data_IF_516131676561
#
_entry.id   IF_516131676561
#
_cell.length_a   1.000
_cell.length_b   1.000
_cell.length_c   1.000
_cell.angle_alpha   90.00
_cell.angle_beta   90.00
_cell.angle_gamma   90.00
#
_symmetry.space_group_name_H-M   'P 1'
#
loop_
_entity.id
_entity.type
_entity.pdbx_description
1 polymer ?
#
# COMPACT_ATOMS: atom_id res chain seq x y z
N UNK A 1 8.92 -0.88 -18.06
CA UNK A 1 10.14 -0.53 -16.98
C UNK A 1 11.29 -0.77 -17.41
N UNK A 2 12.22 0.07 -17.32
CA UNK A 2 14.32 -0.29 -17.69
C UNK A 2 14.16 -1.62 -17.14
N UNK A 3 15.05 -2.31 -17.89
CA UNK A 3 15.89 -3.32 -16.74
C UNK A 3 16.35 -2.94 -15.54
N UNK A 4 17.08 -1.89 -15.31
CA UNK A 4 18.17 -1.49 -14.36
C UNK A 4 17.30 -0.93 -12.89
N UNK A 5 15.99 -0.35 -13.66
CA UNK A 5 15.27 0.13 -12.51
C UNK A 5 14.22 -0.75 -12.36
N UNK A 6 13.96 -1.94 -13.10
CA UNK A 6 13.48 -3.32 -12.54
C UNK A 6 14.67 -4.01 -11.66
N UNK A 7 15.41 -4.45 -11.63
CA UNK A 7 16.95 -4.49 -10.70
C UNK A 7 16.62 -4.16 -9.65
N UNK A 8 16.93 -2.80 -9.53
CA UNK A 8 16.87 -2.26 -8.49
C UNK A 8 15.40 -1.70 -7.51
N UNK A 9 14.59 -2.14 -7.91
CA UNK A 9 13.41 -2.13 -6.98
C UNK A 9 13.35 -3.47 -6.68
N UNK A 10 13.87 -4.70 -7.52
CA UNK A 10 13.70 -5.84 -7.05
C UNK A 10 14.68 -5.89 -5.53
N UNK A 11 15.63 -5.35 -5.75
CA UNK A 11 16.63 -5.08 -4.45
C UNK A 11 16.22 -4.49 -3.25
N UNK A 12 15.57 -3.41 -3.89
CA UNK A 12 14.86 -2.35 -2.55
C UNK A 12 14.06 -3.55 -2.09
N UNK A 13 12.82 -4.29 -2.83
CA UNK A 13 11.98 -5.00 -1.93
C UNK A 13 12.56 -6.01 -1.24
N UNK A 14 13.44 -6.41 -1.89
CA UNK A 14 14.06 -7.95 -1.28
C UNK A 14 14.84 -7.70 -0.22
N UNK A 15 15.93 -6.45 0.06
CA UNK A 15 16.32 -5.99 1.19
C UNK A 15 15.92 -5.52 2.01
N UNK A 16 14.58 -5.18 1.93
CA UNK A 16 13.73 -4.78 2.77
C UNK A 16 13.70 -5.08 4.25
N UNK A 17 13.90 -4.37 4.97
CA UNK A 17 13.67 -5.29 6.83
C UNK A 17 11.89 -5.40 6.87
N UNK A 18 12.03 -6.25 7.53
CA UNK A 18 10.44 -6.15 8.57
C UNK A 18 9.89 -4.57 8.99
N UNK A 19 8.48 -3.83 8.85
CA UNK A 19 8.18 -3.05 9.41
C UNK A 19 8.18 -2.89 10.59
N UNK A 20 8.79 -3.39 11.61
CA UNK A 20 8.84 -3.69 13.24
C UNK A 20 10.36 -2.90 13.50
N UNK A 21 9.86 -1.63 14.53
CA UNK A 21 10.66 -0.89 14.87
C UNK A 21 12.21 -1.69 15.59
N UNK A 22 13.26 -1.08 14.96
CA UNK A 22 14.67 -1.52 15.08
C UNK A 22 14.95 -3.23 14.86
N UNK A 23 13.67 -3.84 14.12
CA UNK A 23 14.04 -4.95 13.03
C UNK A 23 14.98 -4.64 12.38
N UNK A 24 16.12 -5.21 12.25
CA UNK A 24 16.93 -5.61 10.90
C UNK A 24 16.80 -6.68 10.30
N UNK A 25 15.66 -7.33 10.81
CA UNK A 25 15.48 -8.61 10.08
C UNK A 25 14.89 -9.00 8.73
N UNK A 26 15.58 -9.15 7.48
CA UNK A 26 15.22 -9.35 5.95
C UNK A 26 14.38 -10.21 6.10
N UNK A 27 12.99 -10.16 5.58
CA UNK A 27 12.11 -11.70 5.54
C UNK A 27 12.28 -11.38 3.80
N UNK A 28 11.63 -12.82 3.44
CA UNK A 28 11.07 -13.40 2.28
C UNK A 28 10.30 -12.52 1.66
N UNK A 29 10.06 -11.66 0.41
CA UNK A 29 9.23 -11.24 -0.21
C UNK A 29 8.39 -12.26 -0.83
N UNK A 30 6.62 -12.24 -0.54
CA UNK A 30 5.77 -12.91 -0.95
C UNK A 30 5.11 -12.01 -2.19
N UNK A 31 4.73 -11.73 -3.26
CA UNK A 31 3.82 -11.28 -4.12
C UNK A 31 4.64 -10.20 -4.24
N UNK A 32 5.52 -10.44 -4.75
CA UNK A 32 6.81 -9.00 -5.06
C UNK A 32 6.09 -7.98 -6.26
N UNK A 33 5.34 -8.34 -7.15
CA UNK A 33 4.77 -7.92 -8.42
C UNK A 33 3.81 -6.74 -7.54
N UNK A 34 2.58 -7.64 -6.90
CA UNK A 34 2.13 -6.82 -5.76
C UNK A 34 2.85 -5.17 -4.77
N UNK A 35 3.68 -6.12 -4.56
CA UNK A 35 4.71 -4.87 -3.60
C UNK A 35 5.73 -4.41 -4.55
N UNK A 36 5.77 -4.20 -5.16
CA UNK A 36 6.24 -3.15 -6.46
C UNK A 36 4.85 -2.41 -6.87
N UNK A 37 3.88 -3.02 -7.31
CA UNK A 37 2.67 -1.91 -7.49
C UNK A 37 2.33 -1.07 -6.19
N UNK A 38 2.08 -1.11 -5.22
CA UNK A 38 1.92 -0.68 -3.71
C UNK A 38 3.17 0.03 -3.68
N UNK A 39 4.80 -0.29 -3.98
CA UNK A 39 5.87 1.06 -3.85
C UNK A 39 5.50 2.15 -4.56
N UNK A 40 5.46 1.80 -6.11
CA UNK A 40 5.49 2.51 -6.99
C UNK A 40 4.34 3.52 -7.03
N UNK A 41 3.30 3.33 -6.29
CA UNK A 41 1.97 4.08 -6.54
C UNK A 41 1.96 4.74 -5.26
N UNK A 42 2.37 4.12 -4.00
CA UNK A 42 2.78 5.58 -3.03
C UNK A 42 3.94 6.56 -3.16
N UNK A 43 5.01 6.58 -4.05
CA UNK A 43 5.91 7.07 -4.69
C UNK A 43 5.61 7.79 -6.08
N UNK A 44 4.31 7.39 -6.35
CA UNK A 44 3.74 8.23 -7.62
C UNK A 44 4.05 7.97 -9.01
N UNK A 45 5.13 6.90 -9.01
CA UNK A 45 6.34 7.07 -10.40
C UNK A 45 4.97 6.41 -11.20
N UNK A 46 5.34 6.43 -12.35
CA UNK A 46 5.07 5.69 -13.30
C UNK A 46 4.53 4.43 -13.46
N UNK A 47 3.19 3.50 -13.30
CA UNK A 47 3.63 2.17 -13.61
C UNK A 47 4.34 1.52 -14.03
N UNK A 48 5.50 1.38 -15.02
CA UNK A 48 6.04 1.06 -15.73
C UNK A 48 5.51 0.09 -16.90
N UNK A 49 5.98 -1.17 -16.67
CA UNK A 49 5.61 -2.31 -17.77
C UNK A 49 4.51 -3.24 -16.72
N UNK A 50 3.71 -2.46 -15.46
CA UNK A 50 2.46 -3.68 -15.26
C UNK A 50 1.58 -3.82 -15.47
N UNK A 51 1.37 -5.19 -15.93
CA UNK A 51 0.27 -5.76 -16.58
C UNK A 51 -0.72 -5.89 -15.20
N UNK A 52 -1.64 -4.71 -15.64
CA UNK A 52 -2.78 -5.04 -13.82
C UNK A 52 -3.54 -6.41 -14.98
N UNK A 53 -4.49 -7.05 -13.90
CA UNK A 53 -5.25 -8.02 -13.93
C UNK A 53 -6.85 -7.77 -13.26
N UNK A 54 -7.28 -8.40 -13.20
CA UNK A 54 -8.62 -8.44 -12.10
C UNK A 54 -8.56 -8.42 -10.88
N UNK A 55 -7.49 -9.13 -10.15
CA UNK A 55 -7.02 -9.75 -8.72
C UNK A 55 -5.64 -9.90 -8.19
N UNK A 56 -4.80 -8.95 -8.99
CA UNK A 56 -2.83 -8.78 -8.94
C UNK A 56 -2.35 -8.62 -10.39
N UNK A 57 -1.35 -8.19 -10.19
CA UNK A 57 -0.59 -7.46 -11.11
C UNK A 57 0.68 -8.28 -11.89
N UNK A 58 1.75 -7.95 -12.64
CA UNK A 58 2.41 -8.49 -12.93
C UNK A 58 3.41 -7.32 -13.88
N UNK A 59 4.76 -7.68 -13.95
CA UNK A 59 5.98 -6.71 -14.37
C UNK A 59 7.16 -7.87 -15.15
N UNK A 60 6.57 -8.02 -15.97
CA UNK A 60 7.58 -8.97 -17.07
C UNK A 60 9.04 -8.37 -16.25
N UNK A 61 9.66 -7.16 -16.58
CA UNK A 61 10.70 -6.67 -16.10
C UNK A 61 11.12 -7.13 -14.51
N UNK A 62 10.25 -6.90 -13.67
CA UNK A 62 10.64 -7.58 -12.80
C UNK A 62 10.95 -9.32 -12.48
N UNK A 63 9.91 -9.72 -13.57
CA UNK A 63 10.08 -11.40 -13.94
C UNK A 63 11.49 -11.76 -14.52
N UNK A 64 11.97 -11.24 -14.84
CA UNK A 64 13.09 -11.19 -15.86
C UNK A 64 14.38 -10.79 -14.58
N UNK A 65 14.57 -9.98 -14.13
CA UNK A 65 15.51 -9.21 -13.20
C UNK A 65 15.11 -10.61 -12.03
N UNK A 66 14.08 -10.95 -11.46
CA UNK A 66 14.11 -11.88 -10.77
C UNK A 66 14.67 -13.15 -11.31
N UNK A 67 14.55 -14.17 -12.53
CA UNK A 67 14.55 -14.88 -13.20
C UNK A 67 16.76 -14.94 -13.18
N UNK A 68 16.84 -13.61 -13.34
CA UNK A 68 18.34 -13.69 -13.59
C UNK A 68 19.26 -13.21 -12.24
N UNK A 69 18.61 -13.08 -11.40
CA UNK A 69 18.42 -13.01 -10.06
C UNK A 69 19.02 -14.53 -9.30
N UNK A 70 18.26 -15.10 -9.64
CA UNK A 70 17.63 -17.05 -9.04
C UNK A 70 19.11 -17.39 -9.77
N UNK A 71 19.26 -17.44 -10.90
CA UNK A 71 20.38 -18.07 -12.00
C UNK A 71 21.68 -17.37 -11.87
N UNK A 72 21.95 -16.54 -10.74
CA UNK A 72 23.28 -15.61 -10.53
C UNK A 72 23.53 -16.51 -9.18
N UNK A 73 22.59 -16.87 -8.23
CA UNK A 73 22.62 -17.37 -7.45
C UNK A 73 22.53 -16.07 -5.68
N UNK A 74 22.11 -14.94 -6.52
CA UNK A 74 21.96 -13.72 -5.27
C UNK A 74 20.37 -13.50 -4.69
N UNK A 75 19.15 -14.51 -5.46
CA UNK A 75 17.98 -14.77 -5.07
C UNK A 75 17.85 -16.30 -4.81
N UNK A 76 17.23 -16.53 -3.49
CA UNK A 76 16.68 -18.26 -3.61
C UNK A 76 15.11 -18.00 -3.84
N UNK A 77 14.52 -18.48 -4.88
CA UNK A 77 13.18 -18.85 -5.35
C UNK A 77 12.22 -19.93 -4.10
N UNK A 78 11.42 -20.75 -3.61
CA UNK A 78 10.62 -21.19 -3.32
C UNK A 78 9.29 -20.88 -3.39
N UNK A 79 7.97 -22.04 -3.45
CA UNK A 79 7.10 -22.02 -3.35
C UNK A 79 6.53 -22.98 -1.80
N UNK A 80 5.68 -22.02 -1.33
CA UNK A 80 5.18 -22.15 -0.35
C UNK A 80 3.24 -22.09 -0.51
N UNK A 81 2.74 -22.68 -0.30
CA UNK A 81 0.97 -22.66 -0.36
C UNK A 81 0.61 -21.88 -1.53
N UNK A 82 1.38 -22.34 -2.91
CA UNK A 82 1.16 -21.69 -4.01
C UNK A 82 1.65 -20.49 -4.10
N UNK A 83 2.12 -19.78 -3.16
CA UNK A 83 2.64 -18.55 -3.79
C UNK A 83 4.36 -18.73 -3.62
N UNK A 84 4.56 -17.68 -5.15
CA UNK A 84 6.25 -17.54 -4.69
C UNK A 84 7.06 -16.61 -3.80
N UNK A 85 7.87 -17.36 -3.10
CA UNK A 85 8.56 -16.12 -1.99
C UNK A 85 10.12 -16.05 -2.14
N UNK A 86 10.81 -14.88 -2.26
CA UNK A 86 12.12 -14.87 -3.08
C UNK A 86 13.14 -14.30 -1.72
N UNK A 87 14.34 -14.56 -1.75
CA UNK A 87 14.84 -14.55 -0.47
C UNK A 87 16.15 -14.05 -1.21
N UNK A 88 17.06 -12.77 -0.71
CA UNK A 88 18.67 -12.73 -1.01
C UNK A 88 19.62 -13.75 -0.15
N UNK A 89 20.44 -14.18 -0.74
CA UNK A 89 21.54 -15.05 -0.50
C UNK A 89 22.57 -13.88 0.28
N UNK A 90 23.72 -14.17 0.69
CA UNK A 90 24.74 -13.57 1.30
C UNK A 90 25.08 -12.64 -0.07
N UNK A 91 25.48 -13.59 -1.04
CA UNK A 91 25.85 -12.91 -2.64
C UNK A 91 24.54 -11.83 -2.67
N UNK A 92 23.68 -12.23 -2.49
CA UNK A 92 22.49 -10.81 -3.11
C UNK A 92 22.26 -10.19 -2.31
N UNK A 93 22.52 -10.41 -0.67
CA UNK A 93 22.67 -9.32 -0.55
C UNK A 93 23.79 -7.85 -0.28
N UNK A 94 25.00 -8.87 -0.73
CA UNK A 94 26.31 -7.73 -1.18
C UNK A 94 25.98 -7.28 -2.54
N UNK A 95 24.79 -7.64 -3.51
CA UNK A 95 25.03 -6.78 -4.90
C UNK A 95 23.55 -5.83 -4.39
N UNK A 96 22.17 -5.90 -3.43
CA UNK A 96 21.67 -5.12 -3.01
C UNK A 96 22.34 -3.83 -2.37
N UNK A 97 24.14 -3.73 -2.14
CA UNK A 97 24.17 -2.72 -0.74
C UNK A 97 24.22 -1.69 -1.71
N UNK A 98 24.47 -1.08 -3.01
CA UNK A 98 24.42 0.26 -3.78
C UNK A 98 22.86 0.73 -3.75
N UNK A 99 22.26 -0.49 -4.16
CA UNK A 99 20.51 0.36 -4.40
C UNK A 99 19.73 0.55 -2.90
N UNK A 100 20.24 -0.18 -1.79
CA UNK A 100 19.65 0.08 -0.70
C UNK A 100 20.39 1.44 0.05
N UNK A 101 21.66 1.23 -0.45
CA UNK A 101 22.27 2.22 0.62
C UNK A 101 22.28 4.10 -0.45
N UNK A 102 22.37 3.91 -1.77
CA UNK A 102 21.65 4.73 -2.49
C UNK A 102 20.25 5.29 -2.66
N UNK A 103 19.45 4.61 -2.25
CA UNK A 103 17.85 5.12 -1.10
C UNK A 103 17.71 5.84 -0.17
N UNK A 104 16.63 6.91 -0.11
CA UNK A 104 16.57 7.67 0.63
C UNK A 104 15.78 6.92 1.73
N UNK A 105 15.42 7.57 2.97
CA UNK A 105 15.39 7.03 4.06
C UNK A 105 13.86 6.67 3.77
N UNK A 106 12.80 7.79 3.29
CA UNK A 106 11.56 7.36 2.84
C UNK A 106 11.48 6.45 1.71
N UNK A 107 12.46 6.17 0.39
CA UNK A 107 12.58 4.49 -0.37
C UNK A 107 12.57 3.97 0.73
N UNK A 108 13.14 3.76 1.49
CA UNK A 108 13.19 1.93 2.02
C UNK A 108 12.43 2.05 2.98
N UNK A 109 11.58 3.07 3.71
CA UNK A 109 10.40 2.83 4.21
C UNK A 109 8.98 2.20 3.52
N UNK A 110 9.51 3.05 2.28
CA UNK A 110 7.86 2.89 1.53
C UNK A 110 8.52 1.28 1.10
N UNK A 111 9.67 0.97 0.90
CA UNK A 111 9.26 -0.29 0.53
C UNK A 111 9.32 -1.85 1.12
N UNK A 112 9.62 -1.42 2.32
CA UNK A 112 9.26 -1.84 3.39
C UNK A 112 7.91 -2.57 4.26
N UNK A 113 6.94 -0.79 3.63
CA UNK A 113 5.79 -0.95 4.02
C UNK A 113 5.11 -1.70 3.15
N UNK A 114 5.24 -1.30 1.70
CA UNK A 114 4.31 -2.19 0.65
C UNK A 114 4.94 -3.49 0.39
N UNK A 115 5.80 -4.06 0.86
CA UNK A 115 6.22 -5.59 1.56
C UNK A 115 5.76 -6.09 2.24
N UNK A 116 5.45 -5.43 3.17
CA UNK A 116 4.48 -5.86 4.41
C UNK A 116 3.20 -5.98 4.50
N UNK A 117 2.38 -4.93 4.09
CA UNK A 117 1.05 -4.98 3.57
C UNK A 117 0.78 -5.84 2.50
N UNK A 118 1.55 -6.49 1.87
CA UNK A 118 1.04 -7.63 1.00
C UNK A 118 1.53 -8.84 1.24
N UNK A 119 2.10 -9.03 2.16
CA UNK A 119 2.79 -10.55 2.75
C UNK A 119 1.52 -10.83 3.94
N UNK A 120 1.98 -12.45 4.11
CA UNK A 120 1.10 -13.00 4.51
C UNK A 120 -0.39 -12.90 5.08
N UNK A 121 -1.14 -12.03 3.70
CA UNK A 121 -2.51 -11.69 3.57
C UNK A 121 -2.82 -12.73 2.06
N UNK A 122 -4.28 -13.22 2.36
CA UNK A 122 -4.57 -14.13 2.27
C UNK A 122 -5.70 -13.83 0.84
N UNK A 123 -6.16 -14.22 -0.15
CA UNK A 123 -6.64 -13.54 -1.64
C UNK A 123 -7.52 -12.22 -1.09
N UNK A 124 -8.93 -12.85 -0.21
CA UNK A 124 -9.79 -11.97 -0.29
C UNK A 124 -9.31 -10.65 0.50
N UNK A 125 -8.32 -10.56 1.20
CA UNK A 125 -7.87 -9.72 1.95
C UNK A 125 -7.21 -8.44 0.75
N UNK A 126 -5.98 -9.55 0.19
CA UNK A 126 -5.02 -9.12 -1.24
C UNK A 126 -6.55 -8.28 -1.90
N UNK A 127 -7.60 -8.82 -2.80
CA UNK A 127 -8.11 -8.23 -3.70
C UNK A 127 -9.05 -6.98 -2.88
N UNK A 128 -9.57 -6.62 -1.51
CA UNK A 128 -10.27 -5.97 -0.79
C UNK A 128 -9.45 -4.79 -0.92
N UNK A 129 -8.29 -4.79 -0.81
CA UNK A 129 -7.07 -3.98 -0.16
C UNK A 129 -6.70 -3.58 -1.88
N UNK A 130 -6.36 -4.12 -2.39
CA UNK A 130 -5.90 -3.36 -4.74
C UNK A 130 -6.94 -2.40 -4.38
N UNK A 131 -8.70 -3.22 -4.48
CA UNK A 131 -10.16 -2.28 -5.06
C UNK A 131 -10.37 -0.94 -4.05
N UNK A 132 -9.92 -0.98 -2.60
CA UNK A 132 -10.37 -0.24 -1.46
C UNK A 132 -9.02 1.40 -2.12
N UNK A 133 -7.80 0.46 -1.55
CA UNK A 133 -7.04 1.15 -2.02
C UNK A 133 -6.60 2.07 -2.93
N UNK A 134 -6.63 1.46 -4.15
CA UNK A 134 -6.41 2.01 -4.93
C UNK A 134 -7.32 1.41 -6.95
N UNK A 135 -8.93 2.30 -6.72
CA UNK A 135 -10.31 1.72 -7.09
C UNK A 135 -9.58 2.47 -8.53
N UNK A 136 -9.14 3.41 -8.84
CA UNK A 136 -8.65 4.14 -10.04
C UNK A 136 -8.17 3.08 -11.32
N UNK A 137 -7.31 1.97 -10.38
CA UNK A 137 -6.35 0.72 -11.31
C UNK A 137 -7.23 -0.24 -11.35
N UNK A 138 -7.99 -0.49 -10.22
CA UNK A 138 -8.72 -1.30 -10.22
C UNK A 138 -10.09 -1.68 -10.69
N UNK A 139 -10.66 -1.73 -11.74
CA UNK A 139 -12.40 -1.37 -12.50
C UNK A 139 -13.42 -2.54 -12.59
N UNK A 140 -12.41 -3.84 -12.84
CA UNK A 140 -13.19 -4.62 -13.35
C UNK A 140 -14.46 -5.11 -12.41
N UNK A 141 -15.61 -4.92 -12.69
CA UNK A 141 -17.06 -4.93 -11.65
C UNK A 141 -17.10 -5.83 -11.10
N UNK A 142 -17.08 -6.85 -11.06
CA UNK A 142 -17.36 -8.24 -10.59
C UNK A 142 -16.44 -8.87 -9.57
N UNK A 143 -15.02 -8.17 -9.79
CA UNK A 143 -14.36 -8.69 -9.18
C UNK A 143 -14.76 -7.47 -7.73
N UNK A 144 -14.90 -5.92 -8.13
CA UNK A 144 -15.37 -4.63 -7.28
C UNK A 144 -16.37 -5.13 -6.49
N UNK A 145 -17.34 -6.05 -6.56
CA UNK A 145 -18.62 -6.61 -6.04
C UNK A 145 -17.94 -7.45 -5.01
N UNK A 146 -17.14 -8.14 -5.40
CA UNK A 146 -16.51 -9.67 -4.24
C UNK A 146 -15.73 -8.72 -3.17
N UNK A 147 -14.78 -7.52 -3.75
CA UNK A 147 -14.12 -6.51 -3.28
C UNK A 147 -14.83 -5.83 -1.43
N UNK A 148 -16.03 -5.65 -2.39
CA UNK A 148 -16.84 -5.01 -1.45
C UNK A 148 -17.50 -6.22 -0.15
N UNK A 149 -18.01 -7.07 -1.30
CA UNK A 149 -18.38 -7.81 -0.16
C UNK A 149 -17.47 -8.83 0.90
N UNK A 150 -16.16 -8.66 0.70
CA UNK A 150 -14.57 -9.52 1.58
C UNK A 150 -14.75 -8.25 2.41
N UNK A 151 -15.53 -6.72 2.32
CA UNK A 151 -14.01 -5.94 2.49
C UNK A 151 -13.97 -4.97 3.96
N UNK A 152 -14.87 -5.78 4.50
CA UNK A 152 -15.30 -5.04 5.95
C UNK A 152 -14.33 -5.96 7.10
N UNK A 153 -14.72 -7.52 6.41
CA UNK A 153 -13.88 -8.57 7.18
C UNK A 153 -12.44 -8.77 7.32
N UNK A 154 -12.14 -8.12 5.73
CA UNK A 154 -10.73 -8.16 5.40
C UNK A 154 -9.97 -7.29 6.14
N UNK A 155 -10.71 -5.57 6.10
CA UNK A 155 -10.56 -4.86 6.84
C UNK A 155 -9.87 -4.71 7.98
N UNK A 156 -10.70 -5.65 8.90
CA UNK A 156 -10.70 -5.64 10.14
C UNK A 156 -9.40 -6.72 10.74
N UNK A 157 -9.35 -7.79 10.07
CA UNK A 157 -8.22 -8.96 9.85
C UNK A 157 -6.89 -8.19 10.01
N UNK A 158 -6.82 -7.06 9.06
CA UNK A 158 -5.71 -7.00 8.22
C UNK A 158 -5.06 -5.76 9.25
N UNK A 159 -5.99 -5.21 9.67
CA UNK A 159 -6.07 -3.98 10.88
C UNK A 159 -5.36 -4.43 11.92
N UNK A 160 -5.56 -5.39 12.88
CA UNK A 160 -5.03 -6.12 13.70
C UNK A 160 -4.07 -6.91 13.58
N UNK A 161 -3.71 -6.78 12.35
CA UNK A 161 -2.63 -7.12 12.14
C UNK A 161 -1.47 -6.20 11.98
N UNK A 162 -1.88 -4.98 11.76
CA UNK A 162 -1.10 -3.63 11.90
C UNK A 162 -0.56 -3.37 10.50
N UNK A 163 -1.11 -4.48 9.53
CA UNK A 163 -0.74 -3.90 7.99
C UNK A 163 -1.77 -2.42 7.26
N UNK A 164 -2.63 -2.28 7.67
CA UNK A 164 -3.31 -1.32 7.26
C UNK A 164 -4.11 -0.10 8.06
N UNK A 165 -4.32 1.14 7.61
CA UNK A 165 -4.80 1.98 8.45
C UNK A 165 -6.33 1.73 8.91
N UNK A 166 -6.98 2.51 9.85
CA UNK A 166 -8.85 2.38 9.73
C UNK A 166 -8.91 3.18 8.84
N UNK A 167 -8.31 4.32 7.71
CA UNK A 167 -8.78 5.18 7.05
C UNK A 167 -8.75 4.44 5.76
N UNK A 168 -7.71 3.27 5.46
CA UNK A 168 -7.66 2.38 4.47
C UNK A 168 -8.65 1.15 4.43
N UNK A 169 -8.92 0.64 6.15
CA UNK A 169 -10.04 0.01 6.28
C UNK A 169 -11.27 -0.12 5.68
N UNK A 170 -11.63 1.53 6.20
CA UNK A 170 -12.67 2.43 5.26
C UNK A 170 -13.32 2.23 4.22
N UNK A 171 -11.83 2.68 3.49
CA UNK A 171 -11.88 2.51 1.97
C UNK A 171 -12.02 0.91 1.59
N UNK A 172 -11.35 -0.18 1.52
CA UNK A 172 -11.58 -1.66 1.47
C UNK A 172 -13.28 -1.89 1.94
N UNK A 173 -13.65 -1.91 3.22
CA UNK A 173 -14.92 -1.80 3.09
C UNK A 173 -15.95 -1.04 2.60
N UNK A 174 -15.66 -0.25 1.28
CA UNK A 174 -16.43 0.79 0.69
C UNK A 174 -17.66 2.18 1.31
N UNK A 175 -17.31 1.87 2.63
CA UNK A 175 -17.68 3.00 3.76
C UNK A 175 -16.65 4.10 4.16
N UNK A 176 -17.70 5.28 4.46
CA UNK A 176 -16.58 6.47 4.96
C UNK A 176 -16.52 5.81 5.91
N UNK A 177 -15.34 6.57 6.71
CA UNK A 177 -14.26 6.95 7.88
C UNK A 177 -15.16 6.19 9.32
N UNK A 178 -16.34 7.36 9.37
CA UNK A 178 -17.54 7.44 10.16
C UNK A 178 -18.17 6.07 10.67
N UNK A 179 -19.05 5.66 9.57
CA UNK A 179 -19.53 4.69 9.36
C UNK A 179 -18.83 3.02 9.52
N UNK A 180 -17.42 3.25 8.85
CA UNK A 180 -16.48 2.20 8.91
C UNK A 180 -16.30 1.88 11.07
N UNK A 181 -15.67 3.50 11.09
CA UNK A 181 -15.47 3.22 12.75
C UNK A 181 -16.78 2.41 13.75
N UNK A 182 -18.23 3.00 13.64
CA UNK A 182 -19.35 2.69 13.66
C UNK A 182 -19.25 1.29 13.69
N UNK A 183 -19.17 0.41 12.47
CA UNK A 183 -19.50 -0.94 12.24
C UNK A 183 -18.21 -1.72 12.99
N UNK A 184 -16.83 -1.36 13.07
CA UNK A 184 -15.74 -1.83 13.73
C UNK A 184 -16.09 -1.69 15.37
N UNK A 185 -16.53 -0.85 15.84
CA UNK A 185 -16.54 -0.84 17.34
C UNK A 185 -18.05 -1.96 17.40
N UNK A 186 -19.10 -2.01 16.77
CA UNK A 186 -20.13 -2.59 17.14
C UNK A 186 -19.53 -4.03 16.87
N UNK A 187 -18.38 -4.37 16.10
CA UNK A 187 -18.37 -5.87 15.64
C UNK A 187 -16.67 -6.29 16.88
N UNK A 188 -16.88 -5.19 17.98
CA UNK A 188 -15.97 -5.18 19.18
C UNK A 188 -14.06 -5.29 19.20
N UNK A 189 -13.99 -4.28 17.96
CA UNK A 189 -12.53 -4.65 17.27
C UNK A 189 -12.08 -3.33 18.37
N UNK A 190 -12.64 -2.70 18.56
CA UNK A 190 -12.29 -1.40 20.13
C UNK A 190 -13.56 -1.79 20.80
N UNK A 191 -12.38 -1.77 22.08
CA UNK A 191 -12.81 -2.00 23.50
C UNK A 191 -12.64 -0.15 24.23
N UNK A 192 -13.55 0.59 23.76
CA UNK A 192 -13.81 1.73 24.14
C UNK A 192 -13.19 1.49 25.92
N UNK A 193 -12.69 2.30 26.35
CA UNK A 193 -12.87 1.67 28.32
C UNK A 193 -14.15 2.71 28.30
N UNK A 194 -14.87 3.29 28.06
CA UNK A 194 -16.32 3.91 27.92
C UNK A 194 -17.72 3.66 27.32
N UNK A 195 -18.83 3.76 27.89
CA UNK A 195 -20.23 3.80 28.05
C UNK A 195 -20.64 4.17 26.00
N UNK A 196 -21.53 3.29 25.73
CA UNK A 196 -21.82 4.19 23.99
C UNK A 196 -22.23 5.23 24.04
N UNK A 197 -22.39 6.20 24.89
CA UNK A 197 -22.55 7.62 25.28
C UNK A 197 -21.40 8.77 25.45
N UNK A 198 -20.47 7.73 25.65
CA UNK A 198 -19.13 8.55 25.86
C UNK A 198 -18.37 8.31 24.32
N UNK A 199 -18.55 7.16 23.16
CA UNK A 199 -17.66 6.63 22.68
C UNK A 199 -18.79 8.38 21.67
N UNK A 200 -19.70 8.25 21.34
CA UNK A 200 -20.59 9.40 20.69
C UNK A 200 -20.18 10.81 21.40
N UNK A 201 -19.44 11.06 22.30
CA UNK A 201 -19.69 12.25 22.96
C UNK A 201 -17.65 12.35 22.35
N UNK A 202 -16.67 11.62 22.48
CA UNK A 202 -15.78 11.08 21.85
C UNK A 202 -15.34 11.29 20.30
N UNK A 203 -16.54 11.20 19.40
CA UNK A 203 -16.40 10.87 18.00
C UNK A 203 -16.86 12.64 17.70
N UNK A 204 -17.70 12.99 18.29
CA UNK A 204 -17.79 14.20 18.28
C UNK A 204 -16.98 15.76 18.68
N UNK A 205 -16.60 15.10 19.69
CA UNK A 205 -15.24 16.05 19.83
C UNK A 205 -13.84 15.67 19.11
N UNK A 206 -13.56 14.61 18.28
CA UNK A 206 -13.06 14.63 17.30
C UNK A 206 -13.17 15.29 15.92
N UNK A 207 -14.41 15.14 15.46
CA UNK A 207 -14.87 16.00 14.69
C UNK A 207 -14.72 17.24 14.44
N UNK A 208 -15.18 18.31 15.98
CA UNK A 208 -15.08 19.57 16.06
C UNK A 208 -13.25 19.85 16.13
N UNK A 209 -12.40 18.75 16.71
CA UNK A 209 -10.86 19.20 16.66
C UNK A 209 -10.57 19.19 15.52
N UNK A 210 -10.96 18.14 14.53
CA UNK A 210 -10.72 18.02 12.79
C UNK A 210 -11.09 19.74 12.49
N UNK A 211 -12.56 19.90 12.22
CA UNK A 211 -13.19 21.51 11.70
C UNK A 211 -12.49 22.23 12.38
N UNK A 212 -11.73 22.47 13.36
CA UNK A 212 -11.05 23.60 14.06
C UNK A 212 -9.97 23.97 13.65
N UNK A 213 -9.40 22.67 13.44
CA UNK A 213 -7.64 22.39 12.54
C UNK A 213 -8.10 23.02 11.10
N UNK A 214 -9.22 22.40 10.70
CA UNK A 214 -8.97 22.69 8.91
C UNK A 214 -9.64 24.61 9.05
N UNK A 215 -10.14 25.16 10.13
CA UNK A 215 -10.65 26.39 10.46
C UNK A 215 -9.32 27.00 10.61
N UNK A 216 -8.39 26.75 11.36
CA UNK A 216 -7.47 27.56 11.88
C UNK A 216 -6.27 27.83 10.66
N UNK A 217 -5.95 26.32 9.66
CA UNK A 217 -5.28 26.40 8.51
C UNK A 217 -6.13 25.72 7.52
N UNK A 218 -6.84 26.91 6.79
CA UNK A 218 -7.37 26.87 5.79
C UNK A 218 -6.81 26.85 4.57
N UNK A 219 -5.87 27.23 4.43
CA UNK A 219 -4.46 27.75 3.68
C UNK A 219 -3.42 25.95 2.88
N UNK A 220 -3.88 25.00 4.21
CA UNK A 220 -3.19 23.99 4.12
C UNK A 220 -4.06 22.38 3.34
N UNK A 221 -5.09 22.84 3.13
CA UNK A 221 -6.19 21.88 2.66
C UNK A 221 -6.21 22.27 0.72
N UNK A 222 -5.33 22.89 0.28
CA UNK A 222 -5.49 23.68 -1.30
C UNK A 222 -3.62 23.15 -1.48
N UNK A 223 -3.39 22.51 -0.91
CA UNK A 223 -1.67 22.22 -1.35
C UNK A 223 -1.81 20.73 -1.90
N UNK A 224 -2.77 20.25 -0.99
CA UNK A 224 -3.21 17.93 -1.55
C UNK A 224 -4.64 18.01 -2.47
N UNK A 225 -5.08 18.93 -2.84
CA UNK A 225 -5.52 19.38 -4.79
C UNK A 225 -4.73 19.57 -5.45
N UNK A 226 -4.22 19.32 -6.19
CA UNK A 226 -3.30 20.29 -7.35
C UNK A 226 -4.04 20.34 -8.57
N UNK A 227 -4.70 22.35 -8.18
CA UNK A 227 -5.08 23.26 -8.78
C UNK A 227 -4.25 23.54 -10.24
N UNK A 228 -4.62 23.04 -11.83
CA UNK A 228 -3.79 23.50 -12.26
C UNK A 228 -4.79 25.33 -12.51
N UNK A 229 -2.74 26.11 -12.73
CA UNK A 229 -3.60 27.35 -12.97
C UNK A 229 -4.51 27.60 -14.34
N UNK A 230 -5.77 28.12 -14.11
CA UNK A 230 -6.31 29.22 -14.90
C UNK A 230 -5.59 29.67 -15.93
N UNK A 231 -5.72 29.46 -17.33
CA UNK A 231 -5.03 30.38 -18.11
C UNK A 231 -5.73 32.05 -18.52
N UNK A 232 -5.05 32.71 -18.10
CA UNK A 232 -5.52 34.35 -18.03
C UNK A 232 -6.21 34.72 -19.43
N UNK A 233 -7.72 35.14 -19.30
CA UNK A 233 -7.88 35.65 -20.69
C UNK A 233 -7.37 37.10 -21.12
N UNK A 234 -6.72 37.01 -22.12
CA UNK A 234 -5.84 38.07 -22.95
C UNK A 234 -6.86 38.50 -23.91
N UNK A 235 -6.51 40.21 -24.30
CA UNK A 235 -7.71 40.78 -24.74
C UNK A 235 -8.14 40.48 -26.56
N UNK A 236 -9.75 40.67 -26.84
CA UNK A 236 -9.92 40.25 -28.19
C UNK A 236 -9.27 42.44 -28.83
N UNK A 237 -8.79 41.78 -30.20
CA UNK A 237 -8.57 42.82 -31.14
C UNK A 237 -9.19 42.26 -32.75
N UNK A 238 -9.72 42.58 -32.83
CA UNK A 238 -10.64 42.25 -33.89
C UNK A 238 -12.05 43.14 -34.22
#
# INVERSE_FOLDING_TARGET
MDPDEAKRHMYLLLRAPEFERGSERITKAERIHESLFVFRRTRRLPAGDLVIKKDGCHSPSLDLALKEAVESGEVTHERDGGLDRYSLTDKGIGAAVDAWDAADLTERVDASMSKDQVADINYRELVSFLYGEFPDTWVDPAMKEKALEWGFEAACLMHDRAKVSIGCGARMAGMDYESFMKAFMAAGYVMCKGTDEEMEKFVDELIERNNANVRQHPDETDRVAGGVPARGSGPQTG
#
